data_IF_383733726072
#
_entry.id   IF_383733726072
#
_cell.length_a   1.000
_cell.length_b   1.000
_cell.length_c   1.000
_cell.angle_alpha   90.00
_cell.angle_beta   90.00
_cell.angle_gamma   90.00
#
_symmetry.space_group_name_H-M   'P 1'
#
loop_
_entity.id
_entity.type
_entity.pdbx_description
1 polymer ?
#
# COMPACT_ATOMS: atom_id res chain seq x y z
N UNK A 1 8.38 -11.98 -20.02
CA UNK A 1 9.34 -10.58 -20.66
C UNK A 1 8.53 -9.71 -20.03
N UNK A 2 9.29 -8.86 -19.10
CA UNK A 2 9.00 -7.72 -18.07
C UNK A 2 8.91 -6.39 -19.28
N UNK A 3 7.33 -6.30 -19.64
CA UNK A 3 7.32 -5.05 -20.21
C UNK A 3 7.77 -3.63 -19.93
N UNK A 4 7.16 -2.56 -20.53
CA UNK A 4 8.17 -1.81 -20.24
C UNK A 4 7.44 -1.04 -18.50
N UNK A 5 6.58 -1.15 -18.93
CA UNK A 5 5.32 -0.42 -17.65
C UNK A 5 5.76 -0.71 -16.54
N UNK A 6 6.03 -2.36 -16.27
CA UNK A 6 6.46 -2.66 -15.47
C UNK A 6 7.52 -2.24 -14.51
N UNK A 7 8.52 -2.57 -15.90
CA UNK A 7 9.80 -2.04 -15.51
C UNK A 7 9.75 -0.33 -14.41
N UNK A 8 9.06 0.02 -15.57
CA UNK A 8 8.32 1.78 -14.91
C UNK A 8 8.25 1.54 -13.65
N UNK A 9 6.89 0.99 -13.54
CA UNK A 9 6.17 1.09 -11.76
C UNK A 9 7.54 0.31 -10.51
N UNK A 10 8.48 -0.53 -11.39
CA UNK A 10 9.34 -0.73 -10.51
C UNK A 10 10.46 -0.24 -9.91
N UNK A 11 10.78 0.69 -11.02
CA UNK A 11 11.82 2.29 -11.00
C UNK A 11 10.89 2.99 -9.95
N UNK A 12 9.59 3.58 -9.67
CA UNK A 12 8.84 4.27 -8.88
C UNK A 12 9.33 3.85 -7.21
N UNK A 13 8.74 2.75 -7.51
CA UNK A 13 9.30 1.97 -5.87
C UNK A 13 10.56 1.76 -5.61
N UNK A 14 11.71 1.92 -6.07
CA UNK A 14 13.03 1.90 -6.04
C UNK A 14 13.49 3.27 -5.33
N UNK A 15 12.78 4.65 -5.93
CA UNK A 15 13.49 5.81 -5.54
C UNK A 15 12.87 5.91 -4.06
N UNK A 16 13.86 6.43 -3.25
CA UNK A 16 13.22 7.16 -2.16
C UNK A 16 12.22 8.21 -2.10
N UNK A 17 12.89 9.20 -3.03
CA UNK A 17 11.82 10.36 -3.01
C UNK A 17 10.26 9.69 -3.29
N UNK A 18 10.18 8.94 -3.64
CA UNK A 18 8.42 8.47 -3.89
C UNK A 18 8.21 7.24 -3.08
N UNK A 19 9.06 6.64 -2.63
CA UNK A 19 8.31 5.52 -2.03
C UNK A 19 9.06 5.35 -0.29
N UNK A 20 8.37 4.97 0.60
CA UNK A 20 8.79 4.67 1.89
C UNK A 20 9.19 3.32 1.82
N UNK A 21 10.32 2.67 2.80
CA UNK A 21 10.74 1.62 3.37
C UNK A 21 9.88 0.91 4.22
N UNK A 22 8.86 -0.11 4.18
CA UNK A 22 8.36 -0.56 5.40
C UNK A 22 8.57 -1.78 5.73
N UNK A 23 8.34 -2.29 6.81
CA UNK A 23 8.25 -3.91 7.15
C UNK A 23 6.89 -4.47 7.30
N UNK A 24 6.70 -5.46 6.00
CA UNK A 24 5.75 -5.96 5.86
C UNK A 24 4.93 -6.80 7.10
N UNK A 25 4.04 -7.14 7.65
CA UNK A 25 3.89 -7.89 8.33
C UNK A 25 2.00 -8.84 8.47
N UNK A 26 2.11 -10.27 7.54
CA UNK A 26 1.18 -11.14 7.52
C UNK A 26 0.11 -11.02 8.73
N UNK A 27 -0.86 -10.54 8.66
CA UNK A 27 -1.91 -10.59 9.94
C UNK A 27 -1.27 -9.62 11.44
N UNK A 28 -0.11 -9.06 10.91
CA UNK A 28 -0.02 -7.90 12.07
C UNK A 28 1.22 -8.52 13.06
N UNK A 29 1.30 -10.00 13.05
CA UNK A 29 2.44 -10.40 13.69
C UNK A 29 3.76 -11.15 13.47
N UNK A 30 4.85 -11.32 13.93
CA UNK A 30 5.54 -12.42 13.64
C UNK A 30 6.68 -11.43 12.94
N UNK A 31 7.98 -12.10 12.03
CA UNK A 31 8.86 -11.34 11.02
C UNK A 31 8.40 -10.74 10.26
N UNK A 32 8.97 -9.62 9.69
CA UNK A 32 8.80 -8.95 8.74
C UNK A 32 9.34 -8.93 7.77
N UNK A 33 8.53 -8.99 6.28
CA UNK A 33 9.57 -9.00 5.20
C UNK A 33 9.71 -7.02 4.62
N UNK A 34 10.93 -6.71 4.43
CA UNK A 34 11.37 -5.46 3.93
C UNK A 34 10.38 -5.21 2.60
N UNK A 35 10.13 -4.17 2.55
CA UNK A 35 9.23 -3.74 0.94
C UNK A 35 8.92 -2.03 1.18
N UNK A 36 8.72 -1.73 0.15
CA UNK A 36 8.75 -0.51 -0.26
C UNK A 36 7.05 -0.40 -0.74
N UNK A 37 6.62 1.05 0.25
CA UNK A 37 5.62 1.84 -0.17
C UNK A 37 5.39 2.88 -0.60
N UNK A 38 4.00 3.02 -1.39
CA UNK A 38 4.05 4.53 -1.71
C UNK A 38 3.04 5.28 -0.79
N UNK A 39 2.66 6.11 -0.16
CA UNK A 39 1.73 6.89 1.06
C UNK A 39 1.01 7.60 0.01
N UNK A 40 -0.33 7.80 -0.17
CA UNK A 40 -0.98 9.12 -1.09
C UNK A 40 -1.34 9.52 0.32
N UNK A 41 -1.45 10.80 0.36
CA UNK A 41 -2.24 11.66 1.31
C UNK A 41 -3.49 11.35 1.13
N UNK A 42 -4.80 11.32 2.34
CA UNK A 42 -5.99 11.38 2.64
C UNK A 42 -6.67 12.35 1.49
N UNK A 43 -6.43 12.43 0.52
CA UNK A 43 -7.13 12.90 -0.98
C UNK A 43 -8.32 12.19 -1.89
N UNK A 44 -8.20 10.89 -1.09
CA UNK A 44 -9.12 10.06 -1.16
C UNK A 44 -10.46 9.99 -1.43
N UNK A 45 -11.21 10.86 -2.07
CA UNK A 45 -12.79 11.27 -1.85
C UNK A 45 -13.58 9.79 -2.27
N UNK A 46 -13.93 8.84 -1.51
CA UNK A 46 -14.64 7.68 -1.21
C UNK A 46 -16.27 7.74 -1.95
N UNK A 47 -16.53 8.04 -3.23
CA UNK A 47 -17.74 8.04 -3.37
C UNK A 47 -18.32 6.62 -3.14
N UNK A 48 -19.48 7.08 -2.31
CA UNK A 48 -20.94 6.22 -2.02
C UNK A 48 -22.16 7.16 -2.69
N UNK A 49 -22.60 6.70 -3.30
CA UNK A 49 -23.72 7.47 -3.77
C UNK A 49 -23.45 8.71 -4.48
N UNK A 50 -24.81 9.73 -3.98
CA UNK A 50 -24.60 11.17 -4.17
C UNK A 50 -23.88 11.67 -2.85
N UNK A 51 -23.43 11.16 -1.83
CA UNK A 51 -22.53 12.11 -1.04
C UNK A 51 -20.71 11.40 -1.10
N UNK A 52 -20.35 12.48 -0.64
CA UNK A 52 -18.59 12.01 -0.31
C UNK A 52 -18.55 11.97 0.90
N UNK A 53 -17.99 10.76 1.48
CA UNK A 53 -17.64 10.44 2.77
C UNK A 53 -16.31 10.09 2.88
N UNK A 54 -15.36 11.21 3.78
CA UNK A 54 -14.32 11.13 3.82
C UNK A 54 -13.71 10.14 4.98
N UNK A 55 -13.09 8.90 4.94
CA UNK A 55 -12.82 7.96 5.49
C UNK A 55 -11.07 8.56 5.25
N UNK A 56 -10.61 8.89 7.50
CA UNK A 56 -9.67 9.34 7.64
C UNK A 56 -8.78 7.56 7.37
N UNK A 57 -8.48 7.12 5.93
CA UNK A 57 -7.98 6.43 5.67
C UNK A 57 -6.58 6.68 4.54
N UNK A 58 -4.78 6.67 5.45
CA UNK A 58 -3.93 6.75 4.71
C UNK A 58 -4.37 5.44 3.46
N UNK A 59 -4.10 6.12 2.11
CA UNK A 59 -3.89 5.77 1.14
C UNK A 59 -2.43 4.58 0.80
N UNK A 60 -2.49 3.37 0.83
CA UNK A 60 -0.99 2.88 1.01
C UNK A 60 -1.29 1.80 -0.25
N UNK A 61 0.35 2.21 -1.63
CA UNK A 61 0.09 1.33 -2.38
C UNK A 61 1.49 0.89 -2.37
N UNK A 62 1.62 -0.94 -2.41
CA UNK A 62 2.38 -1.97 -2.44
C UNK A 62 2.69 -2.41 -3.88
N UNK A 63 3.87 -2.85 -4.44
CA UNK A 63 3.92 -3.45 -5.59
C UNK A 63 3.61 -5.34 -5.36
N UNK A 64 2.95 -5.95 -6.06
CA UNK A 64 2.43 -6.94 -6.32
C UNK A 64 4.06 -7.89 -6.07
N UNK A 65 5.16 -7.87 -6.82
CA UNK A 65 5.97 -8.29 -6.67
C UNK A 65 7.01 -8.64 -4.59
N UNK A 66 6.64 -7.59 -4.46
CA UNK A 66 6.94 -7.86 -2.89
C UNK A 66 6.08 -8.19 -2.15
N UNK A 67 4.91 -8.35 -2.17
CA UNK A 67 3.72 -8.57 -1.58
C UNK A 67 2.76 -9.25 -2.51
N UNK A 68 2.51 -10.62 -2.49
CA UNK A 68 1.65 -11.42 -3.46
C UNK A 68 0.38 -11.02 -3.24
N UNK A 69 -0.13 -11.28 -1.76
CA UNK A 69 -1.58 -10.98 -1.74
C UNK A 69 -1.71 -10.78 -0.15
N UNK A 70 -1.78 -9.25 -0.33
CA UNK A 70 -2.24 -8.47 1.15
C UNK A 70 -3.78 -8.97 1.54
N UNK A 71 -3.85 -8.26 2.72
CA UNK A 71 -4.92 -8.69 3.24
C UNK A 71 -5.39 -7.54 4.49
N UNK A 72 -6.31 -7.90 4.69
CA UNK A 72 -6.82 -6.86 5.99
C UNK A 72 -6.52 -7.73 7.39
N UNK A 73 -5.78 -6.55 8.22
CA UNK A 73 -5.17 -7.08 9.45
C UNK A 73 -3.81 -7.23 8.95
N UNK A 74 -2.91 -7.31 7.60
CA UNK A 74 -1.98 -7.10 7.77
C UNK A 74 -1.46 -5.90 8.29
N UNK A 75 0.01 -5.76 8.78
CA UNK A 75 0.41 -4.50 8.93
C UNK A 75 1.51 -4.13 8.02
N UNK A 76 2.14 -3.08 7.78
CA UNK A 76 3.11 -1.60 7.37
C UNK A 76 3.87 -1.12 8.21
N UNK A 77 5.02 -1.57 9.06
CA UNK A 77 5.53 -0.30 10.12
C UNK A 77 7.20 0.49 9.17
N UNK A 78 6.56 1.42 9.05
CA UNK A 78 7.54 2.34 8.27
C UNK A 78 8.79 3.12 9.60
N UNK A 79 9.47 3.60 8.42
CA UNK A 79 10.94 3.97 9.05
C UNK A 79 10.97 4.79 10.27
N UNK A 80 9.91 5.69 10.41
CA UNK A 80 9.62 6.35 11.43
C UNK A 80 8.50 5.24 12.75
N UNK A 81 8.72 4.42 12.64
CA UNK A 81 7.78 3.97 13.64
C UNK A 81 6.65 3.67 13.41
N UNK A 82 5.91 4.55 12.93
CA UNK A 82 4.45 4.43 11.99
C UNK A 82 3.77 3.16 11.81
N UNK A 83 3.25 2.69 12.46
CA UNK A 83 2.53 1.24 12.00
C UNK A 83 1.06 1.28 11.45
N UNK A 84 1.00 1.00 10.28
CA UNK A 84 -0.37 0.56 9.28
C UNK A 84 -0.82 -0.29 9.36
N UNK A 85 -1.97 -1.01 9.64
CA UNK A 85 -3.07 -1.75 9.30
C UNK A 85 -4.16 -1.71 8.09
N UNK A 86 -3.65 -2.81 7.65
CA UNK A 86 -4.57 -2.75 5.99
C UNK A 86 -5.83 -2.88 6.45
N UNK A 87 -7.07 -1.70 6.22
CA UNK A 87 -8.53 -1.82 6.52
C UNK A 87 -8.88 -2.01 4.70
N UNK A 88 -9.79 -2.94 5.16
CA UNK A 88 -10.93 -3.33 3.72
C UNK A 88 -10.15 -4.58 3.32
N UNK A 89 -10.82 -4.80 1.81
CA UNK A 89 -10.11 -5.65 0.95
C UNK A 89 -9.55 -4.35 -0.09
N UNK A 90 -7.89 -5.02 -0.05
CA UNK A 90 -6.62 -4.69 -0.85
C UNK A 90 -7.36 -4.97 -2.20
N UNK A 91 -6.81 -3.60 -3.35
CA UNK A 91 -7.50 -3.87 -4.68
C UNK A 91 -6.47 -3.83 -5.78
N UNK A 92 -6.48 -4.58 -6.25
CA UNK A 92 -5.47 -4.94 -7.80
C UNK A 92 -5.55 -3.27 -8.48
N UNK A 93 -4.56 -2.71 -9.06
CA UNK A 93 -4.99 -1.88 -9.93
C UNK A 93 -5.01 -2.84 -11.33
N UNK A 94 -5.44 -1.85 -12.64
CA UNK A 94 -5.68 -2.68 -13.92
C UNK A 94 -4.78 -3.00 -14.43
N UNK A 95 -3.02 -2.70 -14.49
CA UNK A 95 -2.59 -3.68 -14.86
C UNK A 95 -1.58 -4.71 -13.99
N UNK A 96 -2.39 -4.68 -12.66
CA UNK A 96 -1.96 -6.11 -11.74
C UNK A 96 -0.63 -5.90 -11.02
N UNK A 97 -0.24 -4.72 -10.89
CA UNK A 97 1.01 -4.36 -10.54
C UNK A 97 1.63 -4.11 -9.12
N UNK A 98 0.36 -3.44 -8.69
CA UNK A 98 -0.05 -2.59 -7.13
C UNK A 98 -0.74 -3.01 -6.99
N UNK A 99 -0.93 -3.28 -5.52
CA UNK A 99 -2.29 -2.98 -4.59
C UNK A 99 -2.60 -2.27 -4.22
N UNK A 100 -3.47 -1.50 -4.21
CA UNK A 100 -4.17 0.14 -3.37
C UNK A 100 -4.89 -0.46 -2.08
N UNK A 101 -4.95 0.30 -0.90
CA UNK A 101 -5.50 -0.26 -0.01
C UNK A 101 -5.86 0.95 1.32
N UNK A 102 -6.93 1.03 1.52
CA UNK A 102 -6.86 2.12 2.78
C UNK A 102 -6.21 1.48 3.89
N UNK A 103 -5.45 2.22 5.04
CA UNK A 103 -4.74 1.56 6.02
C UNK A 103 -5.00 3.07 7.22
N UNK A 104 -4.60 2.38 8.21
CA UNK A 104 -5.23 3.35 9.41
C UNK A 104 -4.08 3.28 10.55
N UNK A 105 -3.62 4.45 10.83
CA UNK A 105 -2.34 4.26 12.01
C UNK A 105 -2.76 3.87 13.31
N UNK A 106 -2.22 2.64 13.83
CA UNK A 106 -2.13 2.01 14.90
C UNK A 106 -1.90 2.59 16.86
#
# INVERSE_FOLDING_TARGET
MENAFAFSVAMIFRDPNMSRAALYRPGGEGDGATVRVILNAPDAVANFGNGAFVVDATALSVQVAEVASPKSGDTFELDDGTVLEVGGDPKRDRERLCWAMGAREL
#
